data_IF_280177939398
#
_entry.id   IF_280177939398
#
_cell.length_a   1.000
_cell.length_b   1.000
_cell.length_c   1.000
_cell.angle_alpha   90.00
_cell.angle_beta   90.00
_cell.angle_gamma   90.00
#
_symmetry.space_group_name_H-M   'P 1'
#
loop_
_entity.id
_entity.type
_entity.pdbx_description
1 polymer ?
#
# COMPACT_ATOMS: atom_id res chain seq x y z
N UNK A 1 -7.46 -1.45 11.01
CA UNK A 1 -8.71 -1.41 11.04
C UNK A 1 -9.46 -1.99 11.60
N UNK A 2 -10.41 -1.21 12.55
CA UNK A 2 -11.64 -2.01 12.54
C UNK A 2 -12.43 -2.64 11.65
N UNK A 3 -12.64 -3.24 11.67
CA UNK A 3 -13.33 -4.73 10.53
C UNK A 3 -14.70 -3.02 10.16
N UNK A 4 -15.14 -2.68 9.01
CA UNK A 4 -16.26 -1.76 8.91
C UNK A 4 -17.50 -2.44 9.04
N UNK A 5 -17.89 -2.73 10.37
CA UNK A 5 -18.95 -3.73 10.91
C UNK A 5 -20.51 -2.14 10.61
N UNK A 6 -20.74 -2.47 9.16
CA UNK A 6 -21.93 -1.57 8.44
C UNK A 6 -23.30 -2.32 8.89
N UNK A 7 -24.06 -2.16 9.61
CA UNK A 7 -25.54 -2.37 9.94
C UNK A 7 -26.15 -2.77 8.82
N UNK A 8 -26.07 -4.07 7.56
CA UNK A 8 -27.12 -4.48 6.49
C UNK A 8 -28.10 -4.25 6.46
N UNK A 9 -29.28 -4.12 6.28
CA UNK A 9 -30.68 -4.82 5.90
C UNK A 9 -30.98 -5.75 5.58
N UNK A 10 -31.79 -6.29 5.16
CA UNK A 10 -32.08 -7.32 5.05
C UNK A 10 -31.76 -7.73 3.66
N UNK A 11 -32.33 -6.93 2.73
CA UNK A 11 -32.33 -6.68 1.11
C UNK A 11 -30.42 -6.51 0.82
N UNK A 12 -30.05 -5.79 1.69
CA UNK A 12 -28.75 -5.20 1.76
C UNK A 12 -27.78 -6.84 2.05
N UNK A 13 -28.05 -7.76 2.69
CA UNK A 13 -27.42 -9.07 3.03
C UNK A 13 -27.33 -9.62 1.68
N UNK A 14 -28.38 -10.08 1.57
CA UNK A 14 -28.60 -11.24 0.26
C UNK A 14 -28.00 -10.43 -0.46
N UNK A 15 -28.14 -8.98 -1.38
CA UNK A 15 -27.50 -8.96 -2.30
C UNK A 15 -25.94 -8.78 -2.14
N UNK A 16 -25.35 -8.44 -1.09
CA UNK A 16 -23.94 -8.40 -1.13
C UNK A 16 -23.26 -10.11 -0.82
N UNK A 17 -24.16 -11.04 -0.37
CA UNK A 17 -23.83 -12.59 -0.20
C UNK A 17 -23.74 -12.82 -2.13
N UNK A 18 -24.59 -12.67 -2.73
CA UNK A 18 -25.39 -13.05 -4.06
C UNK A 18 -23.66 -12.23 -4.95
N UNK A 19 -23.60 -10.88 -4.55
CA UNK A 19 -22.14 -10.70 -5.18
C UNK A 19 -20.95 -11.32 -5.08
N UNK A 20 -20.51 -11.30 -3.46
CA UNK A 20 -19.59 -12.26 -3.16
C UNK A 20 -19.93 -13.65 -3.57
N UNK A 21 -20.60 -14.59 -3.86
CA UNK A 21 -20.98 -15.53 -4.25
C UNK A 21 -20.43 -15.87 -5.86
N UNK A 22 -20.89 -14.78 -6.67
CA UNK A 22 -20.88 -14.23 -7.78
C UNK A 22 -18.87 -14.41 -8.30
N UNK A 23 -18.47 -13.72 -7.43
CA UNK A 23 -17.01 -13.28 -7.79
C UNK A 23 -16.32 -14.38 -6.93
N UNK A 24 -16.68 -15.19 -6.08
CA UNK A 24 -16.09 -16.63 -5.73
C UNK A 24 -16.26 -17.86 -6.79
N UNK A 25 -17.47 -17.73 -7.90
CA UNK A 25 -17.19 -18.39 -8.97
C UNK A 25 -16.59 -18.28 -10.11
N UNK A 26 -16.35 -16.69 -10.16
CA UNK A 26 -16.05 -16.53 -11.32
C UNK A 26 -14.02 -16.72 -10.44
N UNK A 27 -14.00 -17.57 -9.73
CA UNK A 27 -12.20 -17.25 -8.80
C UNK A 27 -11.94 -18.18 -9.83
N UNK A 28 -10.49 -18.44 -9.94
CA UNK A 28 -9.69 -20.02 -10.61
C UNK A 28 -10.32 -20.60 -9.73
N UNK A 29 -10.62 -21.96 -10.37
CA UNK A 29 -10.67 -23.72 -9.56
C UNK A 29 -9.69 -23.34 -8.98
N UNK A 30 -8.22 -23.65 -9.68
CA UNK A 30 -6.84 -23.60 -9.54
C UNK A 30 -6.79 -23.64 -8.36
N UNK A 31 -7.66 -22.32 -7.77
CA UNK A 31 -6.71 -21.32 -6.26
C UNK A 31 -7.36 -21.72 -5.17
N UNK A 32 -8.90 -22.57 -5.49
CA UNK A 32 -9.83 -23.00 -4.41
C UNK A 32 -8.48 -24.67 -4.17
N UNK A 33 -8.02 -25.22 -5.32
CA UNK A 33 -7.86 -26.68 -5.12
C UNK A 33 -6.54 -26.85 -4.46
N UNK A 34 -5.54 -25.42 -4.48
CA UNK A 34 -4.41 -25.17 -3.95
C UNK A 34 -4.02 -24.73 -2.50
N UNK A 35 -5.79 -24.28 -2.07
CA UNK A 35 -5.66 -24.07 -0.32
C UNK A 35 -5.44 -25.02 0.46
N UNK A 36 -4.92 -24.76 1.61
CA UNK A 36 -4.20 -26.51 2.75
C UNK A 36 -4.20 -25.30 3.92
N UNK A 37 -4.54 -25.91 4.79
CA UNK A 37 -4.60 -25.49 6.62
C UNK A 37 -3.16 -26.07 6.81
N UNK A 38 -3.26 -26.01 8.11
CA UNK A 38 -1.91 -26.27 9.13
C UNK A 38 -1.83 -27.96 9.00
N UNK A 39 -1.37 -28.29 9.06
CA UNK A 39 -1.01 -30.10 8.85
C UNK A 39 -1.40 -30.48 7.84
N UNK A 40 -1.81 -29.84 6.87
CA UNK A 40 -1.92 -30.60 5.64
C UNK A 40 -0.93 -31.14 4.91
N UNK A 41 -0.81 -32.14 3.69
CA UNK A 41 0.40 -32.56 3.23
C UNK A 41 0.21 -31.84 1.70
N UNK A 42 1.35 -31.20 1.50
CA UNK A 42 1.38 -30.83 0.38
C UNK A 42 1.93 -31.61 -0.89
N UNK A 43 1.04 -32.17 -2.03
CA UNK A 43 2.05 -32.94 -2.94
C UNK A 43 2.82 -32.75 -3.57
N UNK A 44 4.17 -33.28 -3.95
CA UNK A 44 5.14 -33.08 -4.07
C UNK A 44 6.19 -34.03 -4.70
N UNK A 45 6.90 -34.03 -5.51
CA UNK A 45 7.24 -35.13 -6.66
C UNK A 45 8.30 -35.31 -5.63
N UNK A 46 9.30 -36.19 -5.03
CA UNK A 46 10.24 -36.37 -4.23
C UNK A 46 11.91 -36.24 -5.10
N UNK A 47 11.32 -36.74 -6.27
CA UNK A 47 12.36 -37.03 -7.48
C UNK A 47 13.01 -35.09 -7.51
N UNK A 48 12.21 -34.56 -7.63
CA UNK A 48 12.42 -32.98 -8.58
C UNK A 48 13.74 -32.10 -7.56
N UNK A 49 14.03 -32.65 -6.21
CA UNK A 49 14.87 -31.89 -5.73
C UNK A 49 14.25 -30.61 -4.98
N UNK A 50 12.81 -30.40 -4.50
CA UNK A 50 12.42 -29.42 -4.18
C UNK A 50 12.86 -27.99 -3.08
N UNK A 51 12.84 -27.06 -3.30
CA UNK A 51 13.23 -26.12 -1.98
C UNK A 51 12.06 -26.21 -1.72
N UNK A 52 12.20 -25.99 0.04
CA UNK A 52 11.12 -25.80 0.94
C UNK A 52 11.09 -24.19 1.06
N UNK A 53 10.21 -23.56 0.75
CA UNK A 53 9.99 -21.91 1.53
C UNK A 53 9.34 -21.97 2.51
N UNK A 54 8.58 -20.45 2.38
CA UNK A 54 8.05 -19.82 4.02
C UNK A 54 6.74 -20.94 3.97
N UNK A 55 6.35 -21.31 4.64
CA UNK A 55 5.03 -22.05 5.62
C UNK A 55 4.87 -23.86 5.00
N UNK A 56 6.16 -24.18 4.93
CA UNK A 56 6.16 -25.37 4.24
C UNK A 56 7.24 -25.58 5.87
N UNK A 57 7.37 -27.20 5.87
CA UNK A 57 8.04 -27.97 7.10
C UNK A 57 8.61 -29.28 6.14
N UNK A 58 9.36 -30.14 6.35
CA UNK A 58 9.39 -31.61 6.20
C UNK A 58 8.66 -31.95 7.74
N UNK A 59 8.45 -33.07 7.16
CA UNK A 59 7.45 -34.22 8.25
C UNK A 59 7.66 -35.26 7.94
N UNK A 60 8.21 -36.36 8.58
CA UNK A 60 8.29 -37.85 8.51
C UNK A 60 8.70 -38.10 6.98
N UNK A 61 9.26 -37.13 5.85
CA UNK A 61 9.45 -37.21 4.60
C UNK A 61 9.05 -36.79 3.51
N UNK A 62 7.38 -36.77 4.30
CA UNK A 62 6.62 -35.48 3.46
C UNK A 62 6.45 -33.85 3.68
N UNK A 63 6.24 -33.11 2.72
CA UNK A 63 5.84 -31.78 2.98
C UNK A 63 4.60 -31.44 3.21
N UNK A 64 4.60 -30.90 4.80
CA UNK A 64 3.59 -30.33 5.27
C UNK A 64 4.01 -28.83 5.63
N UNK A 65 2.02 -28.34 5.79
CA UNK A 65 1.79 -26.88 5.96
C UNK A 65 2.06 -26.54 7.13
N UNK A 66 2.68 -25.23 7.18
CA UNK A 66 2.66 -24.60 8.48
C UNK A 66 1.88 -23.83 9.00
N UNK A 67 1.48 -22.94 8.03
CA UNK A 67 0.58 -21.61 7.69
C UNK A 67 -0.70 -22.47 6.91
N UNK A 68 -1.79 -21.32 7.22
CA UNK A 68 -3.12 -21.55 6.06
C UNK A 68 -2.98 -20.48 5.49
N UNK A 69 -3.29 -20.91 3.93
CA UNK A 69 -3.14 -20.32 2.85
C UNK A 69 -3.33 -20.91 1.24
N UNK A 70 -2.29 -20.64 0.31
CA UNK A 70 -3.07 -21.38 -1.15
C UNK A 70 -1.58 -21.80 -1.05
N UNK A 71 -1.15 -22.82 -1.59
CA UNK A 71 0.63 -23.71 -2.31
C UNK A 71 0.68 -22.94 -3.26
N UNK A 72 1.89 -22.14 -3.92
CA UNK A 72 2.39 -21.86 -4.46
C UNK A 72 3.48 -22.09 -4.92
N UNK A 73 4.13 -22.36 -6.26
CA UNK A 73 4.94 -23.42 -6.98
C UNK A 73 5.77 -22.36 -7.94
N UNK A 74 6.92 -22.06 -7.39
CA UNK A 74 8.17 -21.19 -8.39
C UNK A 74 8.90 -22.13 -8.94
N UNK A 75 9.18 -22.48 -9.83
CA UNK A 75 10.05 -23.13 -10.37
C UNK A 75 10.13 -24.95 -9.40
N UNK A 76 11.29 -24.76 -8.61
CA UNK A 76 11.13 -25.67 -7.71
C UNK A 76 11.08 -25.42 -6.39
N UNK A 77 10.90 -24.27 -6.02
CA UNK A 77 10.45 -23.67 -4.71
C UNK A 77 8.83 -24.02 -4.04
N UNK A 78 8.50 -24.39 -3.42
CA UNK A 78 7.20 -24.66 -2.74
C UNK A 78 6.86 -23.65 -1.30
N UNK A 79 5.91 -23.15 -1.46
CA UNK A 79 5.45 -22.44 -0.27
C UNK A 79 4.11 -22.10 -0.23
N UNK A 80 3.96 -21.59 0.82
CA UNK A 80 2.29 -21.25 1.23
C UNK A 80 2.11 -19.75 1.18
N UNK A 81 1.62 -19.16 0.12
CA UNK A 81 1.10 -17.59 0.58
C UNK A 81 -0.03 -17.79 1.18
N UNK A 82 0.21 -17.38 2.45
CA UNK A 82 -0.81 -16.74 3.86
C UNK A 82 -2.23 -15.75 3.38
N UNK A 83 -3.21 -16.47 3.86
CA UNK A 83 -4.64 -15.17 3.39
C UNK A 83 -4.48 -14.13 3.89
N UNK A 84 -3.54 -14.03 5.48
CA UNK A 84 -3.66 -12.63 6.18
C UNK A 84 -2.31 -12.91 6.38
N UNK A 85 -1.21 -11.77 6.67
CA UNK A 85 0.08 -11.44 6.51
C UNK A 85 0.06 -9.93 6.81
N UNK A 86 1.11 -9.81 7.98
CA UNK A 86 2.17 -8.82 8.10
C UNK A 86 2.72 -8.85 6.62
N UNK A 87 2.99 -6.93 6.71
CA UNK A 87 3.86 -6.56 5.42
C UNK A 87 5.45 -7.39 5.50
N UNK A 88 6.10 -8.56 4.74
CA UNK A 88 7.32 -9.11 4.36
C UNK A 88 7.97 -7.43 3.63
N UNK A 89 8.93 -6.71 3.72
CA UNK A 89 10.03 -5.76 3.57
C UNK A 89 10.23 -6.73 2.20
N UNK A 90 10.65 -5.90 0.97
CA UNK A 90 11.79 -7.26 0.02
C UNK A 90 12.55 -5.44 -0.05
N UNK A 91 13.81 -6.09 -1.36
CA UNK A 91 14.55 -4.64 -1.47
C UNK A 91 14.03 -4.20 -2.71
N UNK A 92 14.02 -2.76 -2.24
CA UNK A 92 13.22 -2.06 -3.96
C UNK A 92 11.66 -1.58 -3.14
N UNK A 93 11.38 -2.35 -2.21
CA UNK A 93 9.77 -2.12 -1.84
C UNK A 93 9.32 -0.65 -1.75
N UNK A 94 8.70 -0.17 -2.51
CA UNK A 94 8.39 1.75 -2.11
C UNK A 94 7.34 1.47 -0.63
N UNK A 95 7.45 2.38 0.02
CA UNK A 95 7.17 2.10 1.05
C UNK A 95 6.55 3.51 2.15
N UNK A 96 5.22 3.51 2.98
CA UNK A 96 5.09 4.85 3.08
C UNK A 96 5.18 5.05 4.33
N UNK A 97 6.55 5.27 6.01
CA UNK A 97 6.21 5.30 7.27
C UNK A 97 5.70 6.12 7.81
N UNK A 98 5.44 6.10 8.92
CA UNK A 98 5.30 7.41 9.93
C UNK A 98 6.53 7.25 11.19
N UNK A 99 7.19 8.63 11.38
CA UNK A 99 8.09 8.86 12.30
C UNK A 99 7.75 8.28 13.74
N UNK A 100 8.09 7.69 14.17
CA UNK A 100 7.77 7.23 15.94
C UNK A 100 8.56 8.50 16.60
N UNK A 101 10.31 8.41 16.04
CA UNK A 101 11.19 8.84 17.26
C UNK A 101 12.40 9.22 16.41
N UNK A 102 13.30 10.23 16.97
CA UNK A 102 14.06 10.73 16.47
C UNK A 102 15.37 9.96 17.36
N UNK A 103 16.58 9.27 16.82
CA UNK A 103 17.15 8.83 17.60
C UNK A 103 18.88 9.53 17.01
N UNK A 104 19.81 9.49 17.63
CA UNK A 104 20.80 9.83 16.81
C UNK A 104 21.49 9.32 15.36
N UNK A 105 21.35 10.42 14.44
CA UNK A 105 21.91 9.84 13.72
C UNK A 105 20.69 9.24 12.43
N UNK A 106 19.45 8.88 13.59
CA UNK A 106 18.53 8.09 12.47
C UNK A 106 17.23 8.11 13.21
N UNK A 107 16.48 8.16 11.90
CA UNK A 107 15.08 8.31 12.28
C UNK A 107 14.78 6.85 12.42
N UNK A 108 13.41 6.42 13.59
CA UNK A 108 12.60 5.43 13.46
C UNK A 108 11.03 5.65 12.89
N UNK A 109 10.88 4.69 11.91
CA UNK A 109 9.70 4.19 11.18
C UNK A 109 9.07 3.31 11.28
N UNK A 110 7.44 3.81 11.72
CA UNK A 110 6.46 2.57 11.52
C UNK A 110 5.92 2.16 10.24
N UNK A 111 5.96 0.80 10.07
CA UNK A 111 6.24 0.56 8.74
C UNK A 111 5.17 -0.72 8.10
N UNK A 112 4.08 -0.93 9.46
CA UNK A 112 3.10 -2.20 9.41
C UNK A 112 4.30 -3.67 9.18
N UNK A 113 5.60 -3.62 9.65
CA UNK A 113 6.48 -5.06 9.85
C UNK A 113 6.04 -5.44 11.20
N UNK A 114 7.15 -6.24 11.78
CA UNK A 114 7.20 -6.70 13.04
C UNK A 114 8.50 -5.99 14.03
N UNK A 115 9.26 -5.24 12.80
CA UNK A 115 10.15 -4.28 13.67
C UNK A 115 9.94 -3.22 12.76
N UNK A 116 10.46 -1.99 13.34
CA UNK A 116 10.86 -0.40 13.38
C UNK A 116 11.78 -0.19 12.28
N UNK A 117 11.68 0.94 11.29
CA UNK A 117 12.34 0.41 9.76
C UNK A 117 13.17 2.05 10.44
N UNK A 118 14.23 1.90 10.26
CA UNK A 118 15.76 2.76 10.32
C UNK A 118 15.72 3.51 9.04
N UNK A 119 15.44 5.17 9.17
CA UNK A 119 16.34 6.09 8.15
C UNK A 119 17.51 6.83 8.53
N UNK A 120 18.45 6.59 8.14
CA UNK A 120 19.73 7.02 8.72
C UNK A 120 19.56 8.44 7.58
N UNK A 121 20.55 9.45 8.74
CA UNK A 121 20.85 10.65 7.92
C UNK A 121 21.56 10.90 6.89
N UNK A 122 22.50 10.08 6.55
CA UNK A 122 23.52 9.42 5.54
C UNK A 122 22.63 8.78 4.24
N UNK A 123 21.57 8.30 4.86
CA UNK A 123 20.85 7.90 3.56
C UNK A 123 19.39 8.60 2.65
N UNK A 124 19.29 10.04 3.37
CA UNK A 124 18.18 11.04 2.54
C UNK A 124 19.35 12.11 1.84
N UNK A 125 18.61 12.69 1.38
CA UNK A 125 19.28 13.64 0.52
C UNK A 125 18.91 15.06 1.54
N UNK A 126 19.45 15.92 1.71
CA UNK A 126 19.34 17.33 1.95
C UNK A 126 19.15 17.86 1.69
N UNK A 127 17.63 19.30 2.35
CA UNK A 127 16.82 19.76 1.52
C UNK A 127 17.96 20.53 0.27
N UNK A 128 19.18 21.22 0.39
CA UNK A 128 20.00 21.95 0.19
C UNK A 128 20.44 21.20 -1.61
N UNK A 129 20.00 20.04 -1.68
CA UNK A 129 20.04 19.40 -2.68
C UNK A 129 21.75 19.26 -3.13
N UNK A 130 22.47 19.10 -2.47
CA UNK A 130 23.96 19.74 -2.83
C UNK A 130 24.30 18.29 -1.84
N UNK A 131 25.17 17.18 -2.47
CA UNK A 131 26.20 15.87 -2.20
C UNK A 131 27.16 16.14 -0.85
N UNK A 132 26.95 16.95 0.43
CA UNK A 132 27.61 17.15 0.87
C UNK A 132 28.33 16.02 1.99
N UNK A 133 29.45 16.51 2.57
CA UNK A 133 29.98 15.91 3.99
C UNK A 133 28.75 16.06 4.86
N UNK A 134 28.19 14.99 5.75
CA UNK A 134 27.16 15.50 6.83
C UNK A 134 28.34 16.14 8.17
N UNK A 135 27.79 17.23 8.76
CA UNK A 135 28.25 17.96 9.31
C UNK A 135 27.86 17.84 10.86
N UNK A 136 28.19 17.80 12.10
CA UNK A 136 27.75 18.03 13.10
C UNK A 136 26.58 18.61 13.36
N UNK A 137 26.24 19.69 12.58
CA UNK A 137 25.07 20.93 12.58
C UNK A 137 23.88 20.38 11.97
N UNK A 138 23.85 19.58 10.84
CA UNK A 138 23.07 18.65 10.30
C UNK A 138 22.27 17.46 11.57
N UNK A 139 23.20 16.86 12.33
CA UNK A 139 22.45 16.02 13.25
C UNK A 139 21.64 17.00 14.21
N UNK A 140 22.12 18.16 14.76
CA UNK A 140 21.58 19.19 15.16
C UNK A 140 20.05 19.27 14.91
N UNK A 141 20.24 19.88 13.72
CA UNK A 141 19.08 20.04 12.65
C UNK A 141 18.19 18.53 12.15
N UNK A 142 18.46 17.49 12.45
CA UNK A 142 17.63 16.02 12.74
C UNK A 142 16.09 16.68 12.71
N UNK A 143 15.47 17.21 13.59
CA UNK A 143 14.56 17.49 14.07
C UNK A 143 13.94 18.37 13.12
N UNK A 144 14.31 19.32 12.52
CA UNK A 144 13.70 20.66 11.52
C UNK A 144 13.41 19.57 10.04
N UNK A 145 13.84 18.86 9.72
CA UNK A 145 13.84 17.52 8.43
C UNK A 145 12.42 16.88 8.85
N UNK A 146 12.47 15.75 9.83
CA UNK A 146 11.57 15.11 10.36
C UNK A 146 11.36 14.96 11.18
N UNK A 147 9.64 15.44 11.61
CA UNK A 147 9.58 15.47 13.13
C UNK A 147 8.75 14.42 13.88
N UNK A 148 8.25 13.95 14.59
CA UNK A 148 7.36 13.00 15.42
C UNK A 148 5.87 13.10 15.02
N UNK A 149 5.78 12.04 14.02
CA UNK A 149 4.28 11.92 13.60
C UNK A 149 4.47 12.04 12.11
N UNK A 150 5.41 12.72 11.26
CA UNK A 150 5.83 12.82 10.18
C UNK A 150 5.82 11.44 9.18
N UNK A 151 4.79 12.25 8.12
CA UNK A 151 4.68 10.96 7.14
C UNK A 151 5.58 11.01 6.35
N UNK A 152 6.70 9.52 5.67
CA UNK A 152 7.81 9.62 4.83
C UNK A 152 7.45 8.82 3.86
N UNK A 153 8.28 9.08 2.72
CA UNK A 153 7.62 8.19 1.76
C UNK A 153 9.75 7.66 1.73
N UNK A 154 9.87 6.24 1.72
CA UNK A 154 10.98 5.64 1.47
C UNK A 154 10.94 4.60 0.36
N UNK A 155 11.89 3.92 0.01
CA UNK A 155 12.44 3.10 -0.53
C UNK A 155 13.51 1.93 0.47
N UNK A 156 13.16 0.60 0.66
CA UNK A 156 13.58 -0.78 1.16
C UNK A 156 14.87 -0.61 0.52
N UNK A 157 16.41 -0.25 1.76
CA UNK A 157 17.59 -0.24 1.14
C UNK A 157 18.01 -1.78 1.22
N UNK A 158 17.61 -2.48 2.19
CA UNK A 158 18.40 -3.69 2.93
C UNK A 158 17.96 -4.09 4.12
N UNK A 159 18.28 -5.37 4.48
CA UNK A 159 18.53 -5.94 5.81
C UNK A 159 20.07 -5.92 6.43
N UNK A 160 19.71 -5.31 7.70
CA UNK A 160 21.15 -5.23 8.50
C UNK A 160 21.36 -6.74 9.34
N UNK A 161 22.76 -7.12 9.65
CA UNK A 161 22.47 -8.51 10.31
C UNK A 161 21.84 -8.19 11.46
N UNK A 162 21.51 -7.42 12.16
CA UNK A 162 20.35 -7.30 13.39
C UNK A 162 19.16 -7.27 12.93
N UNK A 163 18.64 -7.96 11.89
CA UNK A 163 17.76 -7.71 11.23
C UNK A 163 16.92 -6.61 11.44
N UNK A 164 17.14 -5.09 11.78
CA UNK A 164 16.75 -4.12 11.49
C UNK A 164 16.70 -3.44 10.23
N UNK A 165 15.75 -3.07 9.32
CA UNK A 165 15.16 -2.64 8.58
C UNK A 165 15.79 -1.24 7.96
N UNK A 166 16.42 -1.03 6.67
CA UNK A 166 17.31 0.24 6.95
C UNK A 166 16.55 0.47 5.04
N UNK A 167 15.81 2.17 5.23
CA UNK A 167 15.34 2.77 4.33
C UNK A 167 16.09 4.05 3.84
N UNK A 168 16.08 3.89 2.08
CA UNK A 168 16.73 5.15 1.70
C UNK A 168 15.62 6.10 1.07
N UNK A 169 15.87 7.75 1.15
CA UNK A 169 15.37 8.52 0.60
C UNK A 169 16.40 8.97 0.07
N UNK A 170 17.18 9.02 -1.53
CA UNK A 170 17.90 9.42 -2.26
C UNK A 170 17.36 10.20 -3.50
N UNK A 171 15.97 9.94 -3.66
CA UNK A 171 15.35 10.15 -4.54
C UNK A 171 14.68 11.76 -4.59
N UNK A 172 14.27 13.08 -5.33
CA UNK A 172 13.50 13.85 -4.33
C UNK A 172 12.07 13.73 -4.35
N UNK A 173 11.95 12.52 -5.43
CA UNK A 173 10.50 11.79 -5.04
C UNK A 173 9.71 11.32 -3.86
N UNK A 174 11.02 10.87 -3.06
CA UNK A 174 11.01 10.68 -1.67
C UNK A 174 11.34 11.35 -0.50
N UNK A 175 10.66 11.43 0.49
CA UNK A 175 10.83 12.36 1.72
C UNK A 175 9.50 12.54 2.34
N UNK A 176 9.29 13.95 2.94
CA UNK A 176 8.21 14.35 4.05
C UNK A 176 7.15 14.56 2.91
N UNK A 177 6.05 13.87 3.33
CA UNK A 177 4.66 14.07 2.62
C UNK A 177 3.79 14.44 3.71
N UNK A 178 3.68 15.63 3.02
CA UNK A 178 2.45 16.83 3.68
C UNK A 178 1.31 17.19 3.03
N UNK A 179 0.25 17.66 3.23
CA UNK A 179 -1.05 18.04 3.06
C UNK A 179 -2.00 17.02 2.32
N UNK A 180 -2.02 16.30 2.99
CA UNK A 180 -2.43 14.70 2.58
C UNK A 180 -2.95 14.17 3.21
N UNK A 181 -3.49 12.78 3.05
CA UNK A 181 -4.04 11.76 4.10
C UNK A 181 -3.40 10.45 4.25
N UNK A 182 -2.54 9.86 5.09
CA UNK A 182 -2.32 8.34 5.11
C UNK A 182 -3.49 7.54 6.10
N UNK A 183 -3.66 6.77 4.94
CA UNK A 183 -4.60 5.06 5.18
C UNK A 183 -4.06 4.14 5.57
N UNK A 184 -4.18 3.38 6.22
CA UNK A 184 -3.65 1.89 6.48
C UNK A 184 -4.54 1.00 6.09
N UNK A 185 -3.78 0.21 5.72
CA UNK A 185 -4.90 -1.09 4.29
C UNK A 185 -3.78 -2.27 4.98
N UNK A 186 -4.14 -3.58 4.76
CA UNK A 186 -3.68 -4.66 4.62
C UNK A 186 -2.63 -4.53 3.74
N UNK A 187 -1.79 -4.79 3.81
CA UNK A 187 -0.66 -4.82 2.72
C UNK A 187 -0.58 -6.34 1.96
N UNK A 188 -1.20 -7.16 2.01
CA UNK A 188 -2.25 -8.23 0.75
C UNK A 188 -2.57 -7.47 -0.23
N UNK A 189 -3.07 -6.81 -0.19
CA UNK A 189 -4.34 -6.06 -0.75
C UNK A 189 -3.23 -5.19 -2.05
N UNK A 190 -2.16 -4.56 -1.89
CA UNK A 190 -1.16 -3.72 -2.80
C UNK A 190 -0.55 -4.64 -3.48
N UNK A 191 -0.56 -4.57 -5.13
CA UNK A 191 0.09 -5.36 -5.52
C UNK A 191 1.63 -4.55 -5.64
N UNK A 192 2.86 -5.09 -5.73
CA UNK A 192 3.83 -4.99 -6.26
C UNK A 192 3.92 -4.72 -7.65
N UNK A 193 4.19 -3.54 -8.07
CA UNK A 193 4.07 -3.12 -9.03
C UNK A 193 5.49 -2.42 -9.72
N UNK A 194 5.62 -1.95 -10.93
CA UNK A 194 7.31 -0.83 -11.14
C UNK A 194 6.87 0.59 -10.76
N UNK A 195 5.31 1.44 -10.96
CA UNK A 195 5.12 2.10 -10.46
C UNK A 195 4.38 1.99 -9.33
N UNK A 196 4.67 2.78 -7.99
CA UNK A 196 3.90 3.43 -7.08
C UNK A 196 3.15 4.57 -6.80
N UNK A 197 3.71 5.75 -7.42
CA UNK A 197 3.32 7.33 -7.66
C UNK A 197 2.70 7.00 -8.86
N UNK A 198 1.11 7.47 -8.34
CA UNK A 198 0.54 8.41 -9.72
C UNK A 198 -0.06 9.78 -9.05
N UNK A 199 0.19 10.12 -10.23
CA UNK A 199 -0.34 11.87 -10.42
C UNK A 199 -1.87 11.30 -10.99
N UNK A 200 -2.62 12.08 -10.19
CA UNK A 200 -3.76 12.02 -10.93
C UNK A 200 -4.26 13.66 -11.28
N UNK A 201 -4.00 14.13 -12.66
CA UNK A 201 -4.11 15.21 -13.51
C UNK A 201 -5.60 15.66 -12.79
N UNK A 202 -6.66 14.83 -13.08
CA UNK A 202 -8.33 14.87 -13.20
C UNK A 202 -8.98 15.96 -12.08
N UNK A 203 -7.78 14.92 -10.72
CA UNK A 203 -8.33 15.30 -9.80
C UNK A 203 -7.34 16.56 -8.66
N UNK A 204 -6.35 16.52 -9.66
CA UNK A 204 -4.63 17.32 -8.75
C UNK A 204 -4.31 16.87 -7.45
N UNK A 205 -4.05 15.75 -7.12
CA UNK A 205 -4.51 14.53 -6.53
C UNK A 205 -3.16 13.70 -6.83
N UNK A 206 -1.74 13.13 -5.69
CA UNK A 206 -1.28 12.53 -6.05
C UNK A 206 -0.91 11.49 -4.87
N UNK A 207 -1.30 10.00 -5.34
CA UNK A 207 -1.69 8.92 -5.13
C UNK A 207 -0.37 7.81 -5.20
N UNK A 208 -0.04 7.49 -3.66
CA UNK A 208 1.10 6.50 -3.25
C UNK A 208 0.83 5.28 -2.46
N UNK A 209 1.20 4.28 -3.19
CA UNK A 209 0.87 3.18 -2.72
C UNK A 209 1.51 2.32 -2.36
N UNK A 210 1.93 2.51 -0.88
CA UNK A 210 3.15 1.46 -0.34
C UNK A 210 3.02 0.20 -0.27
N UNK A 211 3.96 -0.46 -0.69
CA UNK A 211 3.89 -1.87 -0.88
C UNK A 211 3.41 -2.55 0.81
N UNK A 212 3.91 -1.87 2.02
CA UNK A 212 3.27 -1.85 3.59
C UNK A 212 2.21 -1.85 3.70
N UNK A 213 1.05 -1.21 2.59
CA UNK A 213 -0.40 -1.17 3.02
C UNK A 213 -0.40 0.41 3.34
N UNK A 214 0.27 1.39 3.37
CA UNK A 214 0.17 3.06 3.88
C UNK A 214 0.33 3.21 2.62
N UNK A 215 -1.03 4.15 2.26
CA UNK A 215 -1.16 4.35 1.21
C UNK A 215 -1.45 6.02 1.30
N UNK A 216 -0.40 6.55 0.67
CA UNK A 216 -0.89 8.43 0.99
C UNK A 216 -1.97 8.89 -0.20
N UNK A 217 -2.75 9.82 0.02
CA UNK A 217 -3.54 10.42 -0.90
C UNK A 217 -3.23 12.18 -0.90
N UNK A 218 -2.34 12.67 -1.11
CA UNK A 218 -2.31 14.05 -0.79
C UNK A 218 -2.61 15.42 -2.33
N UNK A 219 -2.16 16.22 -1.99
CA UNK A 219 -2.41 17.29 -2.66
C UNK A 219 -1.29 17.18 -3.68
N UNK A 220 -1.26 17.24 -4.89
CA UNK A 220 0.09 17.12 -6.17
C UNK A 220 0.96 18.18 -5.96
N UNK A 221 2.08 17.79 -5.69
CA UNK A 221 3.21 18.80 -5.53
C UNK A 221 4.21 18.64 -6.74
N UNK A 222 4.21 19.64 -7.22
CA UNK A 222 5.20 19.84 -8.09
C UNK A 222 6.64 19.39 -8.22
N UNK A 223 7.35 18.08 -8.39
CA UNK A 223 8.72 18.28 -7.93
C UNK A 223 9.20 18.77 -9.26
N UNK A 224 9.77 19.86 -9.00
CA UNK A 224 10.12 20.72 -10.44
C UNK A 224 11.95 19.89 -10.44
N UNK A 225 11.87 19.01 -11.63
CA UNK A 225 13.14 18.37 -11.70
C UNK A 225 14.23 19.58 -12.08
N UNK A 226 15.09 19.87 -11.45
CA UNK A 226 16.08 20.54 -10.97
C UNK A 226 17.52 21.05 -12.36
N UNK A 227 17.13 20.58 -13.68
CA UNK A 227 17.44 20.75 -14.79
C UNK A 227 17.39 22.12 -15.47
N UNK A 228 16.84 22.83 -14.83
CA UNK A 228 16.62 24.11 -15.53
C UNK A 228 15.88 25.89 -14.52
N UNK A 229 16.56 26.18 -13.31
CA UNK A 229 16.56 27.24 -12.65
C UNK A 229 17.32 27.46 -11.86
N UNK A 230 18.29 27.79 -12.64
CA UNK A 230 19.62 29.31 -11.90
C UNK A 230 18.85 30.13 -12.12
N UNK A 231 17.74 30.75 -11.32
CA UNK A 231 17.90 32.17 -10.89
C UNK A 231 16.54 32.88 -10.00
N UNK A 232 16.28 31.94 -9.40
CA UNK A 232 14.37 31.94 -8.58
C UNK A 232 15.28 31.88 -7.20
N UNK A 233 16.78 31.88 -6.55
CA UNK A 233 16.64 32.23 -5.07
C UNK A 233 16.09 33.32 -4.17
N UNK A 234 14.70 33.36 -4.83
CA UNK A 234 14.17 34.73 -4.56
C UNK A 234 12.83 34.45 -4.30
N UNK A 235 12.14 33.46 -3.65
CA UNK A 235 10.44 32.98 -3.40
C UNK A 235 10.83 32.28 -2.13
N UNK A 236 11.76 32.01 -1.35
CA UNK A 236 12.20 31.42 -0.31
C UNK A 236 11.25 32.20 0.54
N UNK A 237 10.43 32.90 0.56
CA UNK A 237 9.65 33.46 1.91
C UNK A 237 8.32 34.00 1.21
N UNK A 238 7.20 33.45 1.41
CA UNK A 238 6.06 33.35 1.80
C UNK A 238 5.06 31.08 2.03
N UNK A 239 4.90 31.44 2.97
CA UNK A 239 3.65 31.35 3.85
C UNK A 239 2.30 31.85 2.20
N UNK A 240 2.53 31.59 1.32
CA UNK A 240 1.60 31.45 0.14
C UNK A 240 1.37 30.09 -0.77
N UNK A 241 0.66 29.08 -0.14
CA UNK A 241 -0.45 29.21 0.19
C UNK A 241 -1.00 28.20 1.12
N UNK A 242 -1.73 29.12 2.32
CA UNK A 242 -1.53 28.35 3.50
C UNK A 242 -3.06 27.18 3.76
N UNK A 243 -3.75 27.33 2.62
CA UNK A 243 -4.96 25.82 2.46
C UNK A 243 -4.72 25.21 1.19
N UNK A 244 -4.67 24.29 1.35
CA UNK A 244 -5.26 23.47 -0.10
C UNK A 244 -6.74 23.81 -0.11
N UNK A 245 -7.11 23.57 -1.34
CA UNK A 245 -8.17 24.10 -2.26
C UNK A 245 -9.62 23.41 -1.56
N UNK A 246 -10.82 24.03 -1.20
CA UNK A 246 -11.91 22.94 -1.01
C UNK A 246 -11.98 21.65 -1.95
N UNK A 247 -11.82 22.02 -3.20
CA UNK A 247 -12.11 20.79 -4.22
C UNK A 247 -11.08 20.19 -4.03
N UNK A 248 -9.86 20.43 -4.21
CA UNK A 248 -9.10 19.26 -4.26
C UNK A 248 -9.21 18.40 -2.18
N UNK A 249 -9.36 19.17 -1.62
CA UNK A 249 -9.51 18.26 -0.30
C UNK A 249 -11.03 17.74 0.03
N UNK A 250 -11.90 17.32 -1.19
CA UNK A 250 -13.76 16.95 -1.76
C UNK A 250 -13.06 15.68 -2.45
N UNK A 251 -11.63 16.01 -3.26
CA UNK A 251 -11.40 14.69 -3.97
C UNK A 251 -9.76 13.69 -3.37
N UNK A 252 -9.28 14.31 -2.48
CA UNK A 252 -8.28 13.34 -1.58
C UNK A 252 -9.41 12.75 -0.73
N UNK A 253 -10.19 13.52 0.19
CA UNK A 253 -11.44 12.60 0.70
C UNK A 253 -12.27 11.33 -0.17
N UNK A 254 -12.57 11.69 -0.88
CA UNK A 254 -13.26 10.72 -2.03
C UNK A 254 -12.66 9.43 -2.26
N UNK A 255 -11.32 10.14 -2.69
CA UNK A 255 -10.26 9.08 -3.47
C UNK A 255 -9.78 7.64 -2.40
N UNK A 256 -9.32 8.41 -0.84
CA UNK A 256 -9.45 8.21 0.28
C UNK A 256 -10.87 7.19 0.91
N UNK A 257 -11.70 7.51 0.88
CA UNK A 257 -13.14 7.02 1.10
C UNK A 257 -12.95 5.64 -0.10
N UNK A 258 -13.05 5.44 -1.33
CA UNK A 258 -12.90 4.69 -2.28
C UNK A 258 -11.91 3.54 -1.91
N UNK A 259 -10.46 3.96 -1.40
CA UNK A 259 -9.17 3.15 -1.19
C UNK A 259 -9.91 2.21 0.44
N UNK A 260 -10.60 2.76 1.28
CA UNK A 260 -11.54 2.35 2.37
C UNK A 260 -11.93 1.20 2.17
N UNK A 261 -13.07 1.60 1.42
CA UNK A 261 -14.15 0.89 0.99
C UNK A 261 -13.65 -0.49 -0.04
N UNK A 262 -13.04 0.02 -0.95
CA UNK A 262 -12.03 -1.30 -1.37
C UNK A 262 -11.51 -2.08 -0.86
N UNK A 263 -10.73 -1.98 0.41
CA UNK A 263 -9.94 -2.37 1.69
C UNK A 263 -10.75 -3.05 2.57
N UNK A 264 -12.14 -2.51 2.62
CA UNK A 264 -13.12 -3.41 3.29
C UNK A 264 -14.07 -4.45 2.98
N UNK A 265 -13.98 -4.52 1.06
CA UNK A 265 -14.43 -6.09 0.54
C UNK A 265 -12.95 -6.75 0.42
N UNK A 266 -11.88 -5.97 0.87
CA UNK A 266 -10.94 -7.45 0.91
C UNK A 266 -10.35 -7.31 -0.58
N UNK A 267 -10.85 -6.18 -1.94
CA UNK A 267 -10.40 -6.38 -3.04
C UNK A 267 -8.98 -5.66 -3.25
N UNK A 268 -7.99 -5.94 -4.32
CA UNK A 268 -6.45 -5.67 -4.44
C UNK A 268 -6.66 -4.08 -4.90
N UNK A 269 -5.92 -3.18 -4.14
CA UNK A 269 -6.25 -2.07 -4.86
C UNK A 269 -5.02 -1.77 -5.37
N UNK A 270 -5.97 -0.99 -6.94
CA UNK A 270 -5.10 -1.01 -8.19
C UNK A 270 -5.82 0.59 -8.08
N UNK A 271 -4.87 1.54 -9.00
CA UNK A 271 -5.19 2.85 -9.46
C UNK A 271 -6.63 3.23 -9.88
N UNK A 272 -6.71 1.91 -11.08
CA UNK A 272 -7.72 1.92 -11.82
C UNK A 272 -9.18 1.80 -11.19
N UNK A 273 -8.83 0.71 -10.15
CA UNK A 273 -9.96 0.71 -9.39
C UNK A 273 -10.62 1.31 -8.37
N UNK A 274 -9.45 2.49 -7.71
CA UNK A 274 -9.81 4.07 -6.91
C UNK A 274 -10.54 4.56 -8.04
N UNK A 275 -9.92 5.04 -9.04
CA UNK A 275 -10.81 6.19 -9.78
C UNK A 275 -11.90 5.49 -9.44
N UNK A 276 -12.01 4.25 -10.59
CA UNK A 276 -13.78 3.62 -11.37
C UNK A 276 -14.34 3.93 -9.86
N UNK A 277 -13.90 3.32 -8.80
CA UNK A 277 -14.97 3.35 -7.45
C UNK A 277 -15.39 4.91 -6.88
N UNK A 278 -14.34 5.93 -7.16
CA UNK A 278 -14.27 7.74 -7.31
C UNK A 278 -15.49 8.27 -7.93
N UNK A 279 -15.33 8.15 -9.28
CA UNK A 279 -15.87 7.99 -10.26
C UNK A 279 -17.55 7.58 -9.95
N UNK A 280 -17.58 6.49 -9.61
CA UNK A 280 -19.00 5.22 -9.14
C UNK A 280 -19.40 6.33 -8.12
N UNK A 281 -18.80 6.69 -7.87
CA UNK A 281 -19.68 7.47 -6.28
C UNK A 281 -20.21 8.82 -6.40
N UNK A 282 -19.66 9.51 -7.87
CA UNK A 282 -20.07 10.96 -8.51
C UNK A 282 -21.52 10.51 -8.75
N UNK A 283 -21.42 9.17 -9.51
CA UNK A 283 -22.37 8.93 -11.07
C UNK A 283 -23.69 8.24 -10.05
N UNK A 284 -23.53 7.61 -8.92
CA UNK A 284 -24.54 7.07 -8.01
C UNK A 284 -24.77 8.52 -6.83
N UNK A 285 -24.53 9.63 -7.32
CA UNK A 285 -24.84 11.08 -6.50
C UNK A 285 -24.67 10.56 -4.92
N UNK A 286 -23.51 9.79 -4.42
CA UNK A 286 -23.25 9.44 -3.27
C UNK A 286 -22.41 10.74 -2.57
N UNK A 287 -22.74 11.06 -1.21
CA UNK A 287 -21.71 12.12 -0.59
C UNK A 287 -21.06 11.68 -0.29
N UNK A 288 -19.42 12.56 -0.08
CA UNK A 288 -18.56 11.80 0.26
C UNK A 288 -18.49 11.15 1.52
N UNK A 289 -19.36 11.73 2.64
CA UNK A 289 -19.57 11.06 3.81
C UNK A 289 -20.34 9.71 3.71
N UNK A 290 -21.05 9.51 2.66
CA UNK A 290 -22.03 8.19 2.85
C UNK A 290 -21.25 7.46 2.11
N UNK A 291 -19.91 7.84 1.43
CA UNK A 291 -19.11 6.66 0.67
C UNK A 291 -19.31 5.09 1.27
N UNK A 292 -18.55 5.61 2.62
CA UNK A 292 -18.96 4.52 3.49
C UNK A 292 -20.27 3.70 3.99
N UNK A 293 -21.19 4.19 3.80
CA UNK A 293 -22.66 3.54 3.96
C UNK A 293 -22.93 2.03 3.36
N UNK A 294 -23.69 1.67 3.91
CA UNK A 294 -24.20 0.15 3.64
C UNK A 294 -24.60 0.08 1.85
N UNK A 295 -25.68 0.75 1.61
CA UNK A 295 -25.87 0.98 0.38
C UNK A 295 -24.50 0.88 -1.42
N UNK A 296 -23.62 2.08 -0.69
CA UNK A 296 -22.30 2.36 -1.42
C UNK A 296 -21.65 0.81 -1.69
N UNK A 297 -21.71 0.45 -0.55
CA UNK A 297 -20.62 -0.97 0.06
C UNK A 297 -21.09 -2.25 -0.68
N UNK A 298 -22.30 -2.25 -0.94
CA UNK A 298 -22.64 -3.04 -1.96
C UNK A 298 -23.09 -3.10 -3.24
N UNK A 299 -23.48 -1.80 -3.68
CA UNK A 299 -23.16 -1.21 -5.18
C UNK A 299 -21.48 -1.33 -5.38
N UNK A 300 -20.42 -1.15 -4.54
CA UNK A 300 -19.29 -1.27 -5.26
C UNK A 300 -19.01 -2.88 -5.54
N UNK A 301 -19.51 -3.99 -4.17
CA UNK A 301 -19.27 -5.13 -4.82
C UNK A 301 -20.15 -5.77 -5.98
N UNK A 302 -21.04 -5.55 -5.79
CA UNK A 302 -21.81 -5.50 -7.25
C UNK A 302 -21.37 -5.72 -8.69
N UNK A 303 -20.89 -4.30 -8.72
CA UNK A 303 -19.71 -3.66 -9.80
C UNK A 303 -18.80 -3.72 -10.23
N UNK A 304 -18.22 -4.58 -9.17
CA UNK A 304 -16.69 -5.46 -9.31
C UNK A 304 -17.24 -6.59 -9.71
N UNK A 305 -18.21 -7.02 -8.79
CA UNK A 305 -18.62 -8.76 -9.67
C UNK A 305 -18.84 -8.96 -11.18
N UNK A 306 -19.85 -7.21 -11.76
CA UNK A 306 -19.76 -7.58 -13.08
C UNK A 306 -18.89 -6.95 -13.78
N UNK A 307 -18.04 -6.08 -13.19
CA UNK A 307 -16.74 -6.05 -14.26
C UNK A 307 -16.01 -6.83 -14.02
N UNK A 308 -15.52 -7.88 -13.46
CA UNK A 308 -14.81 -9.47 -13.27
C UNK A 308 -15.49 -9.99 -14.35
N UNK A 309 -17.12 -10.26 -14.50
CA UNK A 309 -17.99 -11.48 -15.38
C UNK A 309 -17.66 -10.64 -16.95
N UNK A 310 -17.22 -9.43 -17.25
CA UNK A 310 -17.53 -8.90 -18.13
C UNK A 310 -15.75 -8.90 -18.83
N UNK A 311 -14.69 -8.84 -17.93
CA UNK A 311 -13.45 -9.35 -18.43
C UNK A 311 -13.48 -10.44 -18.51
N UNK A 312 -14.05 -11.72 -18.26
CA UNK A 312 -14.17 -13.08 -18.44
C UNK A 312 -15.03 -12.91 -19.63
N UNK A 313 -15.63 -12.73 -19.61
CA UNK A 313 -16.83 -13.06 -21.11
C UNK A 313 -16.01 -12.26 -22.32
N UNK A 314 -15.37 -11.30 -22.47
CA UNK A 314 -14.14 -10.95 -23.33
C UNK A 314 -13.25 -11.57 -23.95
N UNK A 315 -13.06 -12.49 -23.08
CA UNK A 315 -11.39 -14.01 -22.95
C UNK A 315 -12.14 -15.25 -23.87
N UNK A 316 -14.01 -15.43 -24.08
CA UNK A 316 -14.10 -16.46 -24.53
C UNK A 316 -14.23 -15.96 -26.18
#
# INVERSE_FOLDING_TARGET
MRDLHLPLNQTQRVRLEAALHELQTLAPAAASAAAVTVADNIPVNHEDNILKGHGTTDQDGEVVATLCGVVERVNKLVYVRTLRARYKPEVGDIIVGRVIEIAPKRWRLEINFSQDAVLMLSSMNLPDGIQRRRTAVDELNMRSIFEENDVVCAEVRGFQHDGSLHLQARSQKYGKLQRGQLLTVPAYLVKRRKLHFHHLEQYDVDLILGCNGFIWVGEHVVVREIADLKEDEQKLSAEAETFTPIETRRHICRLANAARLLSALGFTLTVELIIQTAEASVSSNVEINDMLGAEFYVQTAEGEAKRRGDLLGKKR
#
